data_IF_019042830234
#
_entry.id   IF_019042830234
#
_cell.length_a   1.000
_cell.length_b   1.000
_cell.length_c   1.000
_cell.angle_alpha   90.00
_cell.angle_beta   90.00
_cell.angle_gamma   90.00
#
_symmetry.space_group_name_H-M   'P 1'
#
loop_
_entity.id
_entity.type
_entity.pdbx_description
1 polymer ?
#
# COMPACT_ATOMS: atom_id res chain seq x y z
N UNK A 1 6.57 -1.19 12.03
CA UNK A 1 5.46 -0.50 10.83
C UNK A 1 4.20 -1.04 11.01
N UNK A 2 3.11 -0.30 11.33
CA UNK A 2 0.92 -0.53 11.05
C UNK A 2 0.89 -0.91 9.42
N UNK A 3 0.95 -1.81 9.20
CA UNK A 3 -0.03 -1.25 7.38
C UNK A 3 -1.60 -2.44 7.86
N UNK A 4 -1.79 -1.95 6.48
CA UNK A 4 -3.53 -2.65 6.07
C UNK A 4 -3.79 -3.66 5.30
N UNK A 5 -3.63 -4.75 5.32
CA UNK A 5 -4.19 -6.01 4.31
C UNK A 5 -6.19 -5.98 4.46
N UNK A 6 -6.49 -5.67 3.89
CA UNK A 6 -8.21 -6.56 3.67
C UNK A 6 -9.12 -5.80 4.65
N UNK A 7 -8.38 -4.56 5.48
CA UNK A 7 -8.92 -3.91 6.37
C UNK A 7 -8.65 -4.34 8.17
N UNK A 8 -7.91 -5.29 7.75
CA UNK A 8 -6.66 -6.20 9.24
C UNK A 8 -5.59 -4.99 9.03
N UNK A 9 -5.36 -4.81 10.72
CA UNK A 9 -4.30 -3.98 11.13
C UNK A 9 -3.08 -5.25 11.22
N UNK A 10 -2.07 -5.48 10.74
CA UNK A 10 -0.64 -6.22 10.49
C UNK A 10 0.24 -5.21 11.37
N UNK A 11 1.33 -5.92 12.14
CA UNK A 11 2.09 -5.06 12.32
C UNK A 11 3.38 -5.72 11.95
N UNK A 12 4.25 -5.32 11.09
CA UNK A 12 5.60 -5.85 10.20
C UNK A 12 6.54 -5.44 11.71
N UNK A 13 7.41 -6.25 11.73
CA UNK A 13 8.63 -5.98 12.92
C UNK A 13 9.76 -6.28 11.77
N UNK A 14 10.74 -5.32 11.70
CA UNK A 14 11.78 -5.49 11.43
C UNK A 14 12.73 -6.77 10.91
N UNK A 15 12.54 -7.82 11.58
CA UNK A 15 13.25 -9.39 12.06
C UNK A 15 12.52 -9.62 10.71
N UNK A 16 11.27 -9.23 10.32
CA UNK A 16 10.72 -10.21 9.44
C UNK A 16 10.52 -9.73 7.93
N UNK A 17 11.80 -9.05 7.94
CA UNK A 17 12.37 -8.44 6.53
C UNK A 17 13.25 -9.36 5.90
N UNK A 18 12.94 -9.85 4.81
CA UNK A 18 13.83 -10.53 4.24
C UNK A 18 14.41 -10.37 3.09
N UNK A 19 14.01 -8.89 2.67
CA UNK A 19 14.79 -8.15 1.79
C UNK A 19 14.33 -6.67 1.60
N UNK A 20 15.51 -5.99 1.19
CA UNK A 20 15.40 -4.81 0.95
C UNK A 20 15.87 -4.36 -0.02
N UNK A 21 15.63 -3.37 -1.08
CA UNK A 21 15.63 -3.23 -2.40
C UNK A 21 15.59 -1.63 -2.07
N UNK A 22 15.96 -0.92 -3.65
CA UNK A 22 16.33 0.61 -3.54
C UNK A 22 14.44 1.57 -3.46
N UNK A 23 13.76 0.21 -4.16
CA UNK A 23 11.93 0.64 -4.18
C UNK A 23 11.17 0.57 -3.36
N UNK A 24 11.52 -1.05 -2.68
CA UNK A 24 10.73 -1.34 -1.61
C UNK A 24 11.39 -2.40 -0.78
N UNK A 25 10.46 -2.10 0.06
CA UNK A 25 10.63 -3.54 0.98
C UNK A 25 10.38 -4.55 1.69
N UNK A 26 10.78 -6.32 1.57
CA UNK A 26 10.13 -7.52 1.51
C UNK A 26 9.99 -8.02 2.62
N UNK A 27 8.81 -8.48 3.62
CA UNK A 27 8.65 -8.96 4.38
C UNK A 27 7.80 -10.52 4.63
N UNK A 28 8.20 -11.33 5.35
CA UNK A 28 7.76 -12.34 5.52
C UNK A 28 6.10 -12.23 6.54
N UNK A 29 5.71 -12.85 5.21
CA UNK A 29 4.06 -13.43 5.94
C UNK A 29 3.43 -14.33 5.78
N UNK A 30 3.35 -15.33 6.70
CA UNK A 30 3.22 -16.72 6.62
C UNK A 30 4.26 -17.11 6.14
N UNK A 31 4.07 -19.01 5.99
CA UNK A 31 4.95 -19.59 5.27
C UNK A 31 5.36 -19.36 4.21
N UNK A 32 4.00 -19.38 3.20
CA UNK A 32 3.74 -19.13 1.72
C UNK A 32 3.91 -17.66 1.41
N UNK A 33 3.61 -16.59 2.24
CA UNK A 33 2.97 -15.43 1.32
C UNK A 33 4.25 -14.10 2.02
N UNK A 34 4.36 -13.11 1.11
CA UNK A 34 5.02 -11.38 1.49
C UNK A 34 4.47 -10.57 1.26
N UNK A 35 4.73 -9.89 1.98
CA UNK A 35 4.13 -8.48 1.98
C UNK A 35 5.74 -7.57 1.50
N UNK A 36 5.30 -6.94 0.12
CA UNK A 36 6.46 -6.03 -0.82
C UNK A 36 5.57 -4.78 -0.61
N UNK A 37 6.55 -4.03 0.37
CA UNK A 37 6.15 -2.24 0.64
C UNK A 37 6.84 -1.39 -0.12
N UNK A 38 5.92 -0.55 -0.75
CA UNK A 38 6.68 0.39 -1.66
C UNK A 38 7.16 1.52 -0.79
N UNK A 39 8.43 2.24 -0.96
CA UNK A 39 8.85 3.50 -0.20
C UNK A 39 7.84 4.43 -0.85
N UNK A 40 7.69 5.17 0.44
CA UNK A 40 6.77 6.64 -0.39
C UNK A 40 8.12 8.00 -0.84
N UNK A 41 7.47 8.32 -1.54
CA UNK A 41 8.52 9.39 -2.27
C UNK A 41 9.37 10.20 -0.68
N UNK A 42 8.55 10.44 0.18
CA UNK A 42 9.31 10.96 1.78
C UNK A 42 10.37 10.30 1.75
N UNK A 43 10.17 8.97 1.67
CA UNK A 43 11.36 7.76 2.70
C UNK A 43 12.54 8.63 2.10
N UNK A 44 13.53 8.22 3.10
CA UNK A 44 14.96 8.60 3.30
C UNK A 44 16.22 8.48 2.05
N UNK A 45 15.89 7.31 1.47
CA UNK A 45 16.60 6.94 0.66
C UNK A 45 16.26 7.74 -0.93
N UNK A 46 15.24 8.64 -0.78
CA UNK A 46 14.75 9.71 -1.59
C UNK A 46 15.23 10.83 -1.34
N UNK A 47 15.63 11.41 0.18
CA UNK A 47 16.06 12.80 0.10
C UNK A 47 16.45 13.44 -0.70
N UNK A 48 17.49 13.22 -0.90
CA UNK A 48 18.36 13.79 -2.37
C UNK A 48 18.33 13.93 -3.63
N UNK A 49 17.10 13.21 -3.75
CA UNK A 49 16.72 13.23 -5.43
C UNK A 49 15.56 13.28 -5.20
N UNK A 50 15.05 14.81 -6.48
CA UNK A 50 13.54 14.59 -6.91
C UNK A 50 13.09 14.23 -7.82
N UNK A 51 14.08 13.07 -8.75
CA UNK A 51 14.16 12.63 -10.11
C UNK A 51 13.04 11.45 -9.20
N UNK A 52 13.68 10.83 -7.91
CA UNK A 52 13.51 9.19 -7.38
C UNK A 52 11.93 9.66 -6.91
N UNK A 53 12.37 10.78 -5.86
CA UNK A 53 10.88 10.91 -5.44
C UNK A 53 9.30 11.36 -6.21
N UNK A 54 9.66 11.78 -7.43
CA UNK A 54 8.51 11.42 -8.67
C UNK A 54 8.52 9.98 -8.98
N UNK A 55 9.43 9.69 -9.44
CA UNK A 55 9.63 8.28 -9.74
C UNK A 55 8.71 7.28 -8.79
N UNK A 56 9.07 7.64 -7.45
CA UNK A 56 7.94 6.44 -6.46
C UNK A 56 6.51 7.23 -6.52
N UNK A 57 6.08 8.50 -6.73
CA UNK A 57 5.12 8.97 -7.03
C UNK A 57 4.32 8.69 -8.52
N UNK A 58 5.02 8.43 -9.29
CA UNK A 58 4.70 7.99 -10.59
C UNK A 58 4.48 6.25 -10.31
N UNK A 59 5.06 5.36 -10.00
CA UNK A 59 5.15 4.00 -9.61
C UNK A 59 4.18 3.65 -8.44
N UNK A 60 3.74 4.21 -7.17
CA UNK A 60 2.75 4.15 -6.82
C UNK A 60 1.56 4.25 -7.29
N UNK A 61 1.15 5.36 -7.97
CA UNK A 61 0.03 5.59 -8.98
C UNK A 61 -0.04 4.88 -9.74
N UNK A 62 1.04 3.90 -10.43
CA UNK A 62 0.69 3.32 -11.23
C UNK A 62 0.74 1.50 -10.99
N UNK A 63 1.16 1.48 -9.99
CA UNK A 63 0.23 0.41 -8.95
C UNK A 63 -0.65 -0.06 -8.48
N UNK A 64 -1.01 1.05 -8.12
CA UNK A 64 -2.52 1.28 -7.47
C UNK A 64 -3.51 0.73 -8.59
N UNK A 65 -3.35 1.22 -9.95
CA UNK A 65 -3.95 0.87 -11.10
C UNK A 65 -4.07 -0.80 -11.84
N UNK A 66 -2.79 -0.71 -11.58
CA UNK A 66 -2.06 -2.21 -12.61
C UNK A 66 -2.59 -3.20 -12.08
N UNK A 67 -2.23 -3.88 -10.37
CA UNK A 67 -2.29 -3.98 -9.73
C UNK A 67 -3.89 -4.61 -9.71
N UNK A 68 -4.66 -3.63 -9.51
CA UNK A 68 -6.41 -4.62 -9.73
C UNK A 68 -6.96 -4.71 -10.63
N UNK A 69 -5.92 -4.83 -12.15
CA UNK A 69 -6.61 -5.28 -13.52
C UNK A 69 -5.37 -6.25 -13.54
N UNK A 70 -4.42 -7.28 -12.65
CA UNK A 70 -3.78 -8.23 -12.63
C UNK A 70 -4.86 -9.38 -12.93
N UNK A 71 -4.31 -10.10 -14.02
CA UNK A 71 -4.86 -11.59 -15.06
C UNK A 71 -5.18 -12.44 -13.56
N UNK A 72 -6.36 -12.69 -13.49
CA UNK A 72 -7.01 -14.02 -12.34
C UNK A 72 -6.38 -15.37 -13.17
N UNK A 73 -6.81 -15.66 -14.08
CA UNK A 73 -6.35 -17.21 -14.36
C UNK A 73 -5.22 -17.52 -14.87
N UNK A 74 -4.20 -17.26 -13.83
CA UNK A 74 -2.50 -17.61 -13.86
C UNK A 74 -2.33 -19.46 -13.90
N UNK A 75 -1.76 -19.69 -14.23
CA UNK A 75 -0.84 -21.17 -13.84
C UNK A 75 -0.81 -21.18 -12.36
N UNK A 76 -1.11 -22.67 -12.01
CA UNK A 76 -0.69 -22.57 -10.33
C UNK A 76 0.65 -22.67 -10.20
N UNK A 77 1.47 -22.64 -11.03
CA UNK A 77 3.07 -22.48 -10.59
C UNK A 77 3.16 -20.96 -10.54
N UNK A 78 2.44 -19.66 -11.23
CA UNK A 78 2.84 -18.51 -11.27
C UNK A 78 2.67 -17.81 -9.72
N UNK A 79 3.56 -17.21 -9.21
CA UNK A 79 3.43 -16.35 -8.19
C UNK A 79 2.45 -14.50 -8.28
N UNK A 80 1.10 -14.36 -7.91
CA UNK A 80 0.39 -13.52 -8.33
C UNK A 80 -0.03 -12.64 -7.07
N UNK A 81 0.13 -11.14 -7.58
CA UNK A 81 -0.41 -10.35 -6.53
C UNK A 81 -1.81 -11.07 -5.72
N UNK A 82 -1.81 -10.99 -4.19
CA UNK A 82 -3.18 -11.81 -3.87
C UNK A 82 -3.89 -10.49 -2.97
N UNK A 83 -3.74 -9.62 -2.80
CA UNK A 83 -4.13 -8.76 -2.00
C UNK A 83 -2.76 -6.61 -1.90
N UNK A 84 -3.73 -5.66 -1.83
CA UNK A 84 -3.21 -4.59 -1.58
C UNK A 84 -3.01 -4.19 -0.09
N UNK A 85 -1.54 -3.88 -0.30
CA UNK A 85 -0.75 -3.61 1.67
C UNK A 85 -1.39 -2.27 1.25
N UNK A 86 -1.78 -1.23 2.73
CA UNK A 86 -1.59 -0.29 2.54
C UNK A 86 -0.87 0.39 3.86
N UNK A 87 -0.48 1.22 3.72
CA UNK A 87 0.26 2.31 5.25
C UNK A 87 -0.52 2.53 5.74
N UNK A 88 -0.40 2.69 7.39
CA UNK A 88 -1.12 3.08 7.93
C UNK A 88 -1.05 4.87 8.31
N UNK A 89 0.22 5.57 7.81
CA UNK A 89 0.87 6.83 7.82
C UNK A 89 -0.38 7.51 6.90
N UNK A 90 -1.06 7.05 6.01
CA UNK A 90 -2.05 7.63 5.08
C UNK A 90 -3.42 7.82 5.99
N UNK A 91 -3.63 8.46 6.64
CA UNK A 91 -4.91 8.99 6.84
C UNK A 91 -6.27 8.26 5.85
N UNK A 92 -6.92 7.22 5.74
CA UNK A 92 -7.99 6.98 5.16
C UNK A 92 -7.69 7.41 3.66
N UNK A 93 -7.48 6.51 2.66
CA UNK A 93 -8.37 6.30 1.29
C UNK A 93 -8.98 5.05 1.02
N UNK A 94 -9.37 4.67 2.38
CA UNK A 94 -11.50 4.62 2.24
C UNK A 94 -12.31 5.66 2.55
N UNK A 95 -12.87 6.84 1.89
CA UNK A 95 -13.50 7.32 2.23
C UNK A 95 -15.23 5.57 2.24
N UNK A 96 -15.83 5.67 2.59
CA UNK A 96 -16.67 5.05 2.60
C UNK A 96 -17.15 6.46 2.57
N UNK A 97 -18.65 6.21 1.20
CA UNK A 97 -19.58 7.05 1.01
C UNK A 97 -20.29 7.43 2.15
N UNK A 98 -19.95 8.04 2.89
CA UNK A 98 -20.83 9.17 3.71
C UNK A 98 -22.17 10.11 3.12
N UNK A 99 -23.11 9.58 3.55
CA UNK A 99 -24.37 10.41 3.66
C UNK A 99 -24.06 11.65 4.04
N UNK A 100 -24.44 12.81 3.42
CA UNK A 100 -24.06 14.24 3.88
C UNK A 100 -25.02 13.78 5.21
N UNK A 101 -24.65 14.53 6.16
CA UNK A 101 -25.62 14.73 7.41
C UNK A 101 -26.99 16.19 6.49
N UNK A 102 -28.07 16.04 6.67
CA UNK A 102 -29.04 16.97 5.95
C UNK A 102 -28.96 18.06 6.93
N UNK A 103 -28.74 19.36 6.41
CA UNK A 103 -28.62 20.79 7.01
C UNK A 103 -30.32 20.45 7.65
N UNK A 104 -29.74 20.29 9.57
CA UNK A 104 -30.43 20.89 10.23
C UNK A 104 -30.55 22.70 9.98
N UNK A 105 -31.65 23.30 9.44
CA UNK A 105 -31.66 24.74 9.56
C UNK A 105 -31.80 25.07 11.06
N UNK A 106 -31.64 26.11 11.74
CA UNK A 106 -31.38 26.61 12.60
C UNK A 106 -32.89 27.72 12.97
N UNK A 107 -33.44 27.50 13.74
CA UNK A 107 -34.91 27.63 14.18
C UNK A 107 -34.43 29.34 14.56
N UNK A 108 -35.15 30.24 13.92
CA UNK A 108 -35.61 31.63 13.97
C UNK A 108 -36.71 32.01 13.00
#
# INVERSE_FOLDING_TARGET
MNVYINKKRIKLKPKDAIGKGGEADVFRWGTTQVIKLFKPPTHPDYAHSLVEQQGAERRLAEHQQKLRQFPQNLPSKAIAPQELVYDAHRRWQQRPCDPQPHGQTPGG
#
